data_IF_977850655704
#
_entry.id   IF_977850655704
#
_cell.length_a   1.000
_cell.length_b   1.000
_cell.length_c   1.000
_cell.angle_alpha   90.00
_cell.angle_beta   90.00
_cell.angle_gamma   90.00
#
_symmetry.space_group_name_H-M   'P 1'
#
loop_
_entity.id
_entity.type
_entity.pdbx_description
1 polymer ?
#
# COMPACT_ATOMS: atom_id res chain seq x y z
N UNK A 1 6.51 -6.53 22.14
CA UNK A 1 7.53 -7.34 22.39
C UNK A 1 7.31 -8.30 21.23
N UNK A 2 8.67 -9.39 21.01
CA UNK A 2 8.60 -10.19 19.54
C UNK A 2 7.58 -11.73 20.15
N UNK A 3 7.28 -12.42 19.45
CA UNK A 3 6.91 -13.64 19.36
C UNK A 3 7.63 -15.02 19.92
N UNK A 4 7.19 -15.25 20.75
CA UNK A 4 8.36 -15.95 21.52
C UNK A 4 8.61 -17.34 20.52
N UNK A 5 9.85 -17.59 20.12
CA UNK A 5 10.23 -19.28 19.36
C UNK A 5 8.99 -20.60 19.73
N UNK A 6 8.83 -20.70 20.67
CA UNK A 6 8.05 -21.58 21.90
C UNK A 6 6.48 -21.55 21.01
N UNK A 7 5.87 -20.38 20.60
CA UNK A 7 5.11 -19.90 19.83
C UNK A 7 4.80 -20.58 18.24
N UNK A 8 5.66 -20.70 17.83
CA UNK A 8 5.91 -21.11 15.98
C UNK A 8 5.94 -22.84 16.42
N UNK A 9 6.69 -23.22 17.47
CA UNK A 9 6.82 -24.30 17.60
C UNK A 9 5.24 -25.18 17.77
N UNK A 10 4.65 -24.10 18.02
CA UNK A 10 2.93 -25.03 18.89
C UNK A 10 2.54 -25.27 17.72
N UNK A 11 2.65 -23.48 16.72
CA UNK A 11 1.93 -23.32 15.44
C UNK A 11 2.29 -24.66 14.82
N UNK A 12 3.36 -24.98 14.62
CA UNK A 12 4.20 -25.57 13.42
C UNK A 12 3.46 -27.09 13.68
N UNK A 13 3.47 -27.31 15.06
CA UNK A 13 2.57 -29.12 15.54
C UNK A 13 1.06 -29.14 15.31
N UNK A 14 0.51 -28.03 15.33
CA UNK A 14 -1.00 -27.56 15.15
C UNK A 14 -1.09 -27.77 13.82
N UNK A 15 -0.75 -27.04 12.80
CA UNK A 15 -1.01 -27.20 11.53
C UNK A 15 0.23 -27.18 10.47
N UNK A 16 1.06 -28.29 10.54
CA UNK A 16 1.43 -28.49 9.29
C UNK A 16 1.31 -27.67 7.98
N UNK A 17 2.64 -27.48 7.39
CA UNK A 17 2.44 -26.45 5.65
C UNK A 17 2.35 -24.98 6.39
N UNK A 18 1.80 -23.91 6.98
CA UNK A 18 1.50 -22.99 7.64
C UNK A 18 2.07 -22.00 7.42
N UNK A 19 1.12 -20.77 6.73
CA UNK A 19 1.77 -19.80 6.63
C UNK A 19 1.46 -18.34 7.26
N UNK A 20 1.97 -17.57 7.15
CA UNK A 20 1.77 -16.10 8.25
C UNK A 20 1.95 -14.99 7.00
N UNK A 21 0.10 -14.02 7.46
CA UNK A 21 0.44 -13.11 7.29
C UNK A 21 0.95 -12.03 8.49
N UNK A 22 1.56 -10.84 7.94
CA UNK A 22 1.53 -9.84 8.74
C UNK A 22 1.72 -8.43 8.46
N UNK A 23 0.97 -7.04 9.34
CA UNK A 23 0.82 -6.26 8.96
C UNK A 23 2.29 -5.24 9.86
N UNK A 24 3.08 -4.72 8.90
CA UNK A 24 4.10 -3.82 9.44
C UNK A 24 3.67 -2.56 9.48
N UNK A 25 2.85 -1.75 8.70
CA UNK A 25 2.29 -0.45 8.39
C UNK A 25 3.49 -0.05 7.27
N UNK A 26 4.52 0.43 8.27
CA UNK A 26 5.39 1.01 7.76
C UNK A 26 7.14 0.24 8.38
N UNK A 27 8.21 1.01 7.80
CA UNK A 27 9.70 0.46 8.27
C UNK A 27 9.74 1.22 9.64
N UNK A 28 9.16 2.56 9.59
CA UNK A 28 9.37 3.32 10.60
C UNK A 28 9.01 3.66 12.36
N UNK A 29 9.88 2.57 13.31
CA UNK A 29 9.55 3.13 14.10
C UNK A 29 8.11 3.59 14.64
N UNK A 30 8.68 5.01 14.70
CA UNK A 30 8.19 6.26 14.69
C UNK A 30 6.82 6.58 14.10
N UNK A 31 6.54 5.75 13.02
CA UNK A 31 5.11 5.61 12.13
C UNK A 31 4.60 4.68 12.61
N UNK A 32 4.88 3.38 13.07
CA UNK A 32 4.33 2.31 13.34
C UNK A 32 3.72 2.41 15.24
N UNK A 33 4.31 2.85 16.00
CA UNK A 33 4.08 3.45 17.33
C UNK A 33 2.99 4.79 17.21
N UNK A 34 3.32 5.59 16.06
CA UNK A 34 1.72 6.70 15.90
C UNK A 34 0.53 6.00 15.80
N UNK A 35 0.48 4.87 14.81
CA UNK A 35 -0.63 4.44 14.28
C UNK A 35 -1.34 3.25 15.07
N UNK A 36 -0.54 2.95 16.88
CA UNK A 36 -0.85 1.99 17.25
C UNK A 36 0.11 0.68 17.14
N UNK A 37 0.85 0.44 16.51
CA UNK A 37 2.23 -0.88 16.74
C UNK A 37 2.74 -0.43 17.31
N UNK A 38 3.01 -0.46 18.47
CA UNK A 38 4.23 -0.44 19.59
C UNK A 38 5.31 -0.99 20.21
N UNK A 39 6.00 -1.83 18.64
CA UNK A 39 7.22 -2.54 18.54
C UNK A 39 8.01 -2.26 17.98
N UNK A 40 9.45 -2.77 18.19
CA UNK A 40 10.57 -2.28 17.11
C UNK A 40 10.43 -3.17 15.73
N UNK A 41 11.82 -2.42 15.31
CA UNK A 41 12.19 -3.31 13.97
C UNK A 41 12.78 -4.51 14.72
N UNK A 42 13.68 -4.71 15.32
CA UNK A 42 14.20 -5.69 16.15
C UNK A 42 13.25 -6.63 16.21
N UNK A 43 12.42 -6.69 16.68
CA UNK A 43 10.93 -7.17 17.83
C UNK A 43 10.57 -8.13 16.53
N UNK A 44 10.48 -7.37 15.34
CA UNK A 44 9.33 -7.90 14.73
C UNK A 44 10.43 -8.98 13.38
N UNK A 45 11.87 -8.37 13.19
CA UNK A 45 12.92 -9.08 12.53
C UNK A 45 12.88 -10.52 13.26
N UNK A 46 12.80 -10.35 14.49
CA UNK A 46 13.05 -11.94 15.09
C UNK A 46 11.86 -12.42 15.16
N UNK A 47 10.42 -12.06 15.44
CA UNK A 47 9.57 -12.56 15.11
C UNK A 47 9.75 -13.58 13.27
N UNK A 48 9.95 -12.52 12.68
CA UNK A 48 9.61 -13.31 11.08
C UNK A 48 10.65 -14.32 11.15
N UNK A 49 12.09 -14.36 11.59
CA UNK A 49 13.30 -15.20 11.96
C UNK A 49 12.72 -16.72 12.41
N UNK A 50 11.71 -16.53 13.83
CA UNK A 50 11.73 -17.41 14.54
C UNK A 50 10.27 -18.18 13.95
N UNK A 51 9.22 -17.62 12.95
CA UNK A 51 8.71 -18.15 12.04
C UNK A 51 9.23 -19.11 11.06
N UNK A 52 9.88 -18.14 10.70
CA UNK A 52 10.48 -18.98 9.51
C UNK A 52 11.34 -20.42 9.75
N UNK A 53 12.36 -19.94 10.44
CA UNK A 53 13.19 -21.54 11.68
C UNK A 53 12.12 -22.72 11.81
N UNK A 54 10.49 -22.42 12.45
CA UNK A 54 9.54 -22.89 12.48
C UNK A 54 8.82 -23.86 11.65
N UNK A 55 9.23 -24.10 10.43
CA UNK A 55 8.82 -24.12 9.13
C UNK A 55 7.99 -23.32 8.59
N UNK A 56 7.20 -22.18 8.46
CA UNK A 56 6.54 -21.32 7.91
C UNK A 56 6.95 -21.64 6.72
N UNK A 57 5.83 -21.78 5.81
CA UNK A 57 6.09 -22.33 4.47
C UNK A 57 6.19 -20.92 3.51
N UNK A 58 5.13 -20.00 4.00
CA UNK A 58 5.46 -18.23 3.30
C UNK A 58 4.68 -17.43 4.00
N UNK A 59 5.46 -16.40 4.57
CA UNK A 59 5.31 -15.19 5.38
C UNK A 59 5.36 -14.06 4.64
N UNK A 60 4.00 -13.49 4.29
CA UNK A 60 3.46 -12.35 3.14
C UNK A 60 3.67 -11.00 4.65
N UNK A 61 4.27 -10.07 4.23
CA UNK A 61 4.49 -8.96 4.88
C UNK A 61 3.82 -7.59 4.54
N UNK A 62 2.84 -6.79 5.27
CA UNK A 62 2.48 -5.92 4.23
C UNK A 62 2.61 -4.53 5.18
N UNK A 63 2.95 -3.99 4.19
CA UNK A 63 3.38 -2.30 4.61
C UNK A 63 1.74 -1.12 3.68
N UNK A 64 0.92 -0.24 4.72
CA UNK A 64 0.42 0.98 4.15
C UNK A 64 1.55 1.87 3.91
N UNK A 65 0.54 2.66 2.91
CA UNK A 65 0.86 4.19 2.43
C UNK A 65 -0.22 5.53 2.94
N UNK A 66 0.12 6.26 3.30
CA UNK A 66 -1.32 7.08 3.89
C UNK A 66 -0.96 7.35 5.27
N UNK A 67 -0.29 7.14 6.09
CA UNK A 67 0.04 7.22 7.38
C UNK A 67 0.16 8.46 7.96
N UNK A 68 -0.24 8.71 9.64
CA UNK A 68 0.33 10.06 10.01
C UNK A 68 1.87 9.62 10.33
N UNK A 69 2.28 10.86 9.66
CA UNK A 69 4.11 11.43 9.61
C UNK A 69 5.17 10.12 8.85
N UNK A 70 3.85 9.74 7.88
CA UNK A 70 5.28 8.98 6.47
C UNK A 70 4.97 10.57 5.36
N UNK A 71 6.07 10.50 4.78
CA UNK A 71 6.55 11.49 3.94
C UNK A 71 6.85 10.52 2.42
N UNK A 72 6.58 11.11 1.88
CA UNK A 72 7.11 10.10 0.37
C UNK A 72 8.36 9.49 0.52
N UNK A 73 8.84 10.18 0.94
CA UNK A 73 10.57 9.37 1.30
C UNK A 73 10.54 8.72 2.43
N UNK A 74 9.69 8.73 3.40
CA UNK A 74 9.27 7.70 4.62
C UNK A 74 8.66 6.20 3.79
N UNK A 75 7.87 6.78 2.98
CA UNK A 75 7.33 5.83 2.30
C UNK A 75 8.30 4.82 1.07
N UNK A 76 9.41 5.64 0.56
CA UNK A 76 10.30 4.87 -0.12
C UNK A 76 11.24 4.33 0.26
N UNK A 77 11.84 4.78 1.66
CA UNK A 77 12.35 3.92 2.59
C UNK A 77 11.81 2.59 2.99
N UNK A 78 10.68 2.81 2.93
CA UNK A 78 9.73 1.35 3.15
C UNK A 78 10.22 0.24 2.09
N UNK A 79 10.39 0.54 0.93
CA UNK A 79 10.80 0.11 -0.33
C UNK A 79 12.28 -0.41 -0.13
N UNK A 80 12.75 0.29 0.32
CA UNK A 80 13.89 -0.05 0.45
C UNK A 80 14.23 -0.79 1.66
N UNK A 81 13.56 -1.16 2.76
CA UNK A 81 13.39 -2.17 3.23
C UNK A 81 12.99 -3.43 3.05
N UNK A 82 11.94 -3.06 2.64
CA UNK A 82 11.33 -4.43 2.05
C UNK A 82 12.13 -5.25 0.39
N UNK A 83 13.22 -4.64 0.19
CA UNK A 83 14.27 -4.65 -0.19
C UNK A 83 15.67 -5.98 0.16
N UNK A 84 15.73 -5.26 1.42
CA UNK A 84 16.61 -5.57 2.49
C UNK A 84 16.09 -6.98 3.33
N UNK A 85 14.94 -7.38 3.15
CA UNK A 85 13.90 -8.60 3.84
C UNK A 85 14.15 -9.31 2.58
N UNK A 86 13.83 -9.08 1.30
CA UNK A 86 13.82 -9.93 0.41
C UNK A 86 15.27 -10.34 0.10
N UNK A 87 16.13 -9.85 0.05
CA UNK A 87 17.61 -10.01 -0.01
C UNK A 87 17.84 -10.84 1.29
N UNK A 88 17.61 -11.27 2.55
CA UNK A 88 18.11 -11.48 3.33
C UNK A 88 17.56 -12.84 3.62
N UNK A 89 16.35 -13.30 2.83
CA UNK A 89 15.33 -14.20 2.86
C UNK A 89 15.05 -15.28 1.73
N UNK A 90 15.67 -14.80 0.31
CA UNK A 90 15.80 -15.19 -0.86
C UNK A 90 17.08 -15.56 -0.98
N UNK A 91 18.60 -15.61 -0.07
CA UNK A 91 20.07 -15.18 -0.35
C UNK A 91 19.95 -17.21 -0.43
N UNK A 92 19.54 -17.92 -0.14
CA UNK A 92 19.47 -19.46 0.27
C UNK A 92 18.65 -20.15 -1.11
N UNK A 93 18.01 -19.28 -1.94
CA UNK A 93 17.33 -19.73 -3.10
C UNK A 93 15.51 -20.48 -2.52
N UNK A 94 15.07 -20.24 -1.19
CA UNK A 94 14.05 -19.93 -0.52
C UNK A 94 13.29 -19.14 -1.06
N UNK A 95 11.73 -18.96 -1.13
CA UNK A 95 11.88 -17.70 -1.51
C UNK A 95 10.29 -17.79 -0.59
N UNK A 96 10.65 -17.83 0.32
CA UNK A 96 9.30 -17.70 1.65
C UNK A 96 9.32 -16.78 2.13
N UNK A 97 9.77 -15.20 1.78
CA UNK A 97 8.93 -14.04 2.60
C UNK A 97 8.65 -13.09 1.26
N UNK A 98 7.87 -12.47 0.94
CA UNK A 98 6.79 -12.44 0.32
C UNK A 98 6.18 -10.38 0.81
N UNK A 99 7.36 -9.13 0.60
CA UNK A 99 6.54 -8.04 0.85
C UNK A 99 5.48 -7.67 -0.37
N UNK A 100 4.37 -6.75 -0.07
CA UNK A 100 3.41 -6.21 -0.30
C UNK A 100 3.16 -4.59 0.05
N UNK A 101 3.05 -3.56 -0.90
CA UNK A 101 2.52 -2.74 -0.33
C UNK A 101 1.37 -1.97 -0.65
N UNK A 102 0.14 -0.90 0.26
CA UNK A 102 -1.04 -0.74 -0.51
C UNK A 102 -1.11 0.05 0.20
N UNK A 103 -2.16 1.46 -0.23
CA UNK A 103 -2.56 2.72 0.22
C UNK A 103 -3.87 2.27 1.74
N UNK A 104 -3.69 2.97 2.31
CA UNK A 104 -5.13 2.94 3.21
C UNK A 104 -5.73 3.86 2.59
N UNK A 105 -6.75 3.17 2.05
CA UNK A 105 -7.71 3.33 0.70
C UNK A 105 -9.09 2.41 0.89
N UNK A 106 -10.47 2.78 0.60
CA UNK A 106 -10.62 4.45 0.05
C UNK A 106 -11.09 5.39 1.32
N UNK A 107 -11.21 5.02 2.24
CA UNK A 107 -11.24 5.59 3.22
C UNK A 107 -10.64 4.87 4.72
N UNK A 108 -10.65 6.24 5.75
CA UNK A 108 -10.33 5.94 6.89
C UNK A 108 -11.86 5.07 7.31
N UNK A 109 -11.53 4.33 8.28
CA UNK A 109 -12.71 3.56 8.52
C UNK A 109 -13.18 4.14 9.98
N UNK A 110 -15.40 4.09 9.21
CA UNK A 110 -15.99 4.58 10.46
C UNK A 110 -15.83 4.01 11.67
N UNK A 111 -16.16 4.87 12.61
CA UNK A 111 -15.84 4.17 14.11
C UNK A 111 -14.60 4.03 14.80
N UNK A 112 -13.41 4.33 13.77
CA UNK A 112 -12.42 4.07 14.31
C UNK A 112 -11.69 5.41 14.71
N UNK A 113 -10.62 5.45 15.81
CA UNK A 113 -10.16 6.53 16.60
C UNK A 113 -10.18 7.51 15.76
N UNK A 114 -9.45 7.45 14.40
CA UNK A 114 -9.06 8.17 13.21
C UNK A 114 -10.01 8.81 12.39
N UNK A 115 -11.00 8.12 12.04
CA UNK A 115 -11.96 8.42 11.96
C UNK A 115 -13.09 9.99 12.33
N UNK A 116 -12.93 9.32 13.77
CA UNK A 116 -13.76 9.94 14.93
C UNK A 116 -13.03 11.10 15.51
N UNK A 117 -12.11 11.06 15.51
CA UNK A 117 -10.99 12.23 15.83
C UNK A 117 -9.53 12.65 15.18
N UNK A 118 -10.08 12.81 13.66
CA UNK A 118 -9.21 12.77 12.76
C UNK A 118 -7.65 13.97 13.45
N UNK A 119 -8.11 15.27 13.12
CA UNK A 119 -7.09 16.28 13.61
C UNK A 119 -6.26 15.66 15.12
N UNK A 120 -6.92 14.94 15.77
CA UNK A 120 -6.24 14.27 16.86
C UNK A 120 -5.27 13.41 16.50
N UNK A 121 -5.29 12.20 15.81
CA UNK A 121 -4.27 11.16 15.19
C UNK A 121 -3.74 11.88 13.32
N UNK A 122 -3.54 13.27 13.49
CA UNK A 122 -2.86 13.44 12.20
C UNK A 122 -4.01 13.46 11.12
N UNK A 123 -4.76 13.50 11.33
CA UNK A 123 -5.95 12.82 9.79
C UNK A 123 -6.55 14.28 9.30
N UNK A 124 -6.79 14.57 8.21
CA UNK A 124 -7.78 15.43 7.65
C UNK A 124 -8.68 14.95 6.55
N UNK A 125 -10.42 14.81 6.78
CA UNK A 125 -11.15 14.29 6.23
C UNK A 125 -11.97 15.13 5.30
N UNK A 126 -12.06 14.65 4.19
CA UNK A 126 -12.65 15.10 3.04
C UNK A 126 -14.48 14.40 3.05
N UNK A 127 -14.35 13.49 3.60
CA UNK A 127 -15.94 12.67 3.37
C UNK A 127 -16.40 12.09 4.81
N UNK A 128 -17.37 11.87 5.13
CA UNK A 128 -18.34 11.53 6.38
C UNK A 128 -19.67 10.56 6.83
N UNK A 129 -19.97 11.37 5.71
CA UNK A 129 -21.46 10.57 5.52
C UNK A 129 -21.96 9.28 4.35
N UNK A 130 -22.52 8.20 4.44
CA UNK A 130 -22.51 6.99 3.79
C UNK A 130 -22.73 7.91 2.43
N UNK A 131 -23.32 8.76 2.19
CA UNK A 131 -24.05 9.89 0.93
C UNK A 131 -22.46 10.48 0.20
N UNK A 132 -21.89 10.96 1.02
CA UNK A 132 -20.78 11.44 0.78
C UNK A 132 -19.63 10.84 0.43
N UNK A 133 -19.12 9.22 0.54
CA UNK A 133 -18.57 8.84 0.10
C UNK A 133 -19.21 7.22 -1.37
N UNK A 134 -20.46 7.65 -1.13
CA UNK A 134 -21.08 6.88 -2.35
C UNK A 134 -21.21 8.29 -3.43
N UNK A 135 -20.92 9.37 -3.30
CA UNK A 135 -20.84 10.38 -4.37
C UNK A 135 -19.35 10.54 -4.55
N UNK A 136 -18.23 10.39 -3.94
CA UNK A 136 -16.69 10.39 -4.06
C UNK A 136 -16.30 9.12 -5.23
N UNK A 137 -17.34 7.86 -5.36
CA UNK A 137 -17.09 6.33 -5.95
C UNK A 137 -17.18 7.00 -7.31
N UNK A 138 -17.48 8.37 -7.99
CA UNK A 138 -18.14 8.88 -8.60
C UNK A 138 -16.80 9.31 -9.38
N UNK A 139 -15.98 9.84 -8.68
CA UNK A 139 -14.71 10.96 -9.25
C UNK A 139 -13.96 10.23 -9.61
N UNK A 140 -13.70 10.78 -11.45
CA UNK A 140 -12.74 10.42 -11.72
C UNK A 140 -11.53 9.24 -11.70
N UNK A 141 -10.91 9.18 -10.48
CA UNK A 141 -10.18 8.40 -10.06
C UNK A 141 -9.73 8.20 -8.38
N UNK A 142 -9.46 7.04 -7.94
CA UNK A 142 -9.17 6.53 -6.48
C UNK A 142 -8.85 7.99 -5.79
N UNK A 143 -7.94 8.85 -5.98
CA UNK A 143 -7.33 10.09 -5.61
C UNK A 143 -8.43 11.06 -5.08
N UNK A 144 -9.66 10.99 -5.89
CA UNK A 144 -10.63 11.87 -5.55
C UNK A 144 -11.49 11.55 -4.94
N UNK A 145 -11.91 10.18 -4.58
CA UNK A 145 -12.11 9.44 -3.74
C UNK A 145 -12.29 9.25 -2.80
N UNK A 146 -10.53 9.24 -2.27
CA UNK A 146 -10.06 9.51 -1.09
C UNK A 146 -10.69 10.45 0.04
N UNK A 147 -10.86 10.04 0.98
CA UNK A 147 -12.15 10.81 2.15
C UNK A 147 -11.02 11.45 3.40
N UNK A 148 -9.78 11.57 2.92
CA UNK A 148 -8.28 12.27 3.70
C UNK A 148 -7.49 12.62 3.06
N UNK A 149 -6.71 13.13 4.62
CA UNK A 149 -5.35 13.26 3.87
C UNK A 149 -4.80 13.52 5.31
N UNK A 150 -3.04 13.26 5.06
CA UNK A 150 -2.59 13.56 6.58
C UNK A 150 -2.03 15.14 6.48
N UNK A 151 -1.45 15.59 7.60
CA UNK A 151 -0.32 16.45 8.01
C UNK A 151 0.64 16.52 7.18
N UNK A 152 1.42 15.62 6.49
CA UNK A 152 2.43 15.23 5.78
C UNK A 152 2.17 15.06 4.45
N UNK A 153 1.13 14.67 3.92
CA UNK A 153 0.77 14.27 2.74
C UNK A 153 -0.32 14.39 2.32
N UNK A 154 -0.80 15.21 1.29
CA UNK A 154 -2.15 15.55 0.71
C UNK A 154 -2.60 14.20 -0.34
N UNK A 155 -3.56 14.39 -0.47
CA UNK A 155 -4.08 13.47 -1.57
C UNK A 155 -3.55 13.00 -2.61
N UNK A 156 -2.82 14.12 -3.57
CA UNK A 156 -1.86 13.94 -4.41
C UNK A 156 -0.31 12.67 -4.14
N UNK A 157 -0.03 13.25 -2.94
CA UNK A 157 1.38 12.78 -2.53
C UNK A 157 1.08 11.15 -1.87
N UNK A 158 -0.02 10.67 -1.10
CA UNK A 158 -0.19 9.28 -1.30
C UNK A 158 -0.50 8.92 -2.24
N UNK A 159 -1.24 9.46 -3.28
CA UNK A 159 -1.08 8.39 -4.70
C UNK A 159 -0.42 8.44 -5.24
N UNK A 160 0.92 9.68 -5.22
CA UNK A 160 1.93 9.44 -6.10
C UNK A 160 3.37 8.41 -5.27
N UNK A 161 2.81 8.62 -4.11
CA UNK A 161 4.11 7.53 -3.22
C UNK A 161 3.46 5.95 -3.00
N UNK A 162 1.89 5.93 -2.99
CA UNK A 162 1.40 4.65 -2.99
C UNK A 162 2.29 4.04 -4.94
N UNK A 163 1.88 4.97 -6.35
CA UNK A 163 2.13 4.09 -7.31
C UNK A 163 3.50 3.93 -7.54
N UNK A 164 4.60 4.66 -6.96
CA UNK A 164 6.24 5.09 -7.31
C UNK A 164 6.68 3.34 -6.15
N UNK A 165 5.61 3.71 -5.16
CA UNK A 165 6.10 2.46 -3.94
C UNK A 165 5.74 1.13 -4.89
N UNK A 166 4.75 0.96 -5.36
CA UNK A 166 3.88 0.13 -6.16
C UNK A 166 5.09 -0.92 -7.04
N UNK A 167 5.81 0.23 -7.53
CA UNK A 167 6.33 0.26 -9.30
C UNK A 167 7.74 -0.55 -8.64
N UNK A 168 8.34 0.48 -7.44
CA UNK A 168 9.43 -0.09 -7.54
C UNK A 168 9.84 -1.37 -6.41
N UNK A 169 8.56 -1.94 -5.70
CA UNK A 169 8.61 -2.91 -5.30
C UNK A 169 8.29 -4.14 -6.05
N UNK A 170 7.24 -3.95 -7.14
CA UNK A 170 6.95 -4.95 -8.13
C UNK A 170 8.67 -5.08 -8.58
N UNK A 171 8.98 -4.07 -9.36
CA UNK A 171 10.65 -4.44 -10.00
C UNK A 171 11.40 -5.22 -9.29
N UNK A 172 11.62 -5.07 -7.65
CA UNK A 172 12.33 -5.61 -6.75
C UNK A 172 11.77 -7.06 -6.94
N UNK A 173 10.77 -7.24 -7.06
CA UNK A 173 10.15 -9.18 -6.61
C UNK A 173 10.33 -9.11 -7.88
N UNK A 174 10.92 -9.28 -9.19
CA UNK A 174 11.46 -9.39 -10.78
C UNK A 174 12.67 -10.02 -10.32
N UNK A 175 13.46 -8.45 -9.69
CA UNK A 175 14.63 -8.88 -9.84
C UNK A 175 15.13 -10.14 -9.17
N UNK A 176 15.01 -10.38 -7.78
CA UNK A 176 14.72 -10.99 -6.55
C UNK A 176 13.91 -12.54 -6.92
N UNK A 177 13.82 -12.76 -8.06
CA UNK A 177 12.69 -13.31 -8.43
C UNK A 177 11.44 -14.13 -8.03
N UNK A 178 10.92 -13.56 -6.94
CA UNK A 178 9.64 -13.37 -6.15
C UNK A 178 8.33 -13.60 -7.08
N UNK A 179 8.66 -12.87 -8.21
CA UNK A 179 7.13 -13.52 -9.51
C UNK A 179 7.98 -12.74 -10.74
N UNK A 180 7.82 -13.61 -11.79
CA UNK A 180 8.20 -13.61 -12.96
C UNK A 180 8.48 -12.16 -13.68
N UNK A 181 9.65 -12.40 -14.17
CA UNK A 181 10.42 -10.96 -15.39
C UNK A 181 9.40 -10.36 -15.94
N UNK A 182 8.29 -11.35 -16.73
CA UNK A 182 7.22 -11.21 -17.68
C UNK A 182 6.03 -10.22 -16.65
N UNK A 183 5.86 -10.78 -15.49
CA UNK A 183 4.47 -9.92 -14.85
C UNK A 183 5.28 -8.87 -14.30
N UNK A 184 6.45 -8.95 -13.67
CA UNK A 184 7.15 -7.92 -13.25
C UNK A 184 7.11 -6.57 -14.11
N UNK A 185 6.76 -6.74 -15.43
CA UNK A 185 7.26 -5.70 -16.02
C UNK A 185 5.83 -5.56 -16.97
N UNK A 186 4.71 -6.36 -16.82
CA UNK A 186 3.49 -6.27 -17.11
C UNK A 186 2.79 -5.16 -16.57
N UNK A 187 2.96 -5.54 -14.94
CA UNK A 187 2.17 -4.56 -13.94
C UNK A 187 3.45 -3.29 -13.85
N UNK A 188 4.71 -3.15 -13.94
CA UNK A 188 4.93 -1.65 -14.36
C UNK A 188 4.57 -1.06 -15.74
N UNK A 189 4.36 -1.72 -16.42
CA UNK A 189 3.77 -0.88 -17.28
C UNK A 189 2.13 -0.01 -17.28
N UNK A 190 1.55 -1.45 -16.10
CA UNK A 190 0.08 -0.82 -15.96
C UNK A 190 0.32 0.49 -15.08
N UNK A 191 0.79 0.07 -13.93
CA UNK A 191 1.10 1.29 -13.16
C UNK A 191 1.67 2.68 -13.71
N UNK A 192 2.79 2.40 -14.72
CA UNK A 192 3.28 3.90 -15.63
C UNK A 192 2.06 4.35 -16.32
N UNK A 193 0.89 3.65 -17.09
CA UNK A 193 0.25 3.88 -17.51
C UNK A 193 -1.15 4.82 -17.05
N UNK A 194 -1.40 3.85 -15.51
CA UNK A 194 -2.17 4.47 -14.49
C UNK A 194 -1.32 6.12 -13.95
N UNK A 195 0.16 5.97 -13.89
CA UNK A 195 0.34 7.38 -13.29
C UNK A 195 0.44 8.48 -14.35
N UNK A 196 0.21 8.07 -15.84
CA UNK A 196 -0.11 8.99 -16.36
C UNK A 196 -1.82 9.09 -16.92
N UNK A 197 -2.70 8.20 -16.46
CA UNK A 197 -4.07 8.50 -16.73
C UNK A 197 -4.31 9.20 -15.45
N UNK A 198 -3.79 9.72 -14.36
CA UNK A 198 -4.11 10.19 -13.10
C UNK A 198 -3.56 11.70 -13.69
N UNK A 199 -2.60 11.98 -14.30
CA UNK A 199 -1.70 13.20 -14.81
C UNK A 199 -2.63 14.20 -15.44
N UNK A 200 -3.19 12.97 -16.50
CA UNK A 200 -4.67 13.85 -17.21
C UNK A 200 -5.73 13.92 -17.22
N UNK A 201 -6.35 12.94 -15.96
CA UNK A 201 -7.44 13.48 -14.99
C UNK A 201 -7.21 15.10 -14.34
N UNK A 202 -6.06 15.02 -13.89
CA UNK A 202 -5.90 16.48 -13.28
C UNK A 202 -5.67 17.31 -13.79
N UNK A 203 -5.54 17.67 -15.45
CA UNK A 203 -5.04 18.95 -16.48
C UNK A 203 -6.59 18.98 -16.78
N UNK A 204 -7.53 17.76 -16.68
CA UNK A 204 -8.60 18.03 -17.39
C UNK A 204 -9.56 18.64 -16.73
N UNK A 205 -9.35 18.45 -15.01
CA UNK A 205 -9.90 19.03 -13.79
C UNK A 205 -9.90 20.40 -13.69
N UNK A 206 -8.56 21.07 -13.98
CA UNK A 206 -8.21 22.51 -14.50
C UNK A 206 -9.24 23.52 -15.45
N UNK A 207 -10.01 22.82 -16.17
CA UNK A 207 -10.74 23.39 -17.25
C UNK A 207 -11.81 23.95 -16.20
N UNK A 208 -12.28 25.03 -16.55
CA UNK A 208 -13.06 25.76 -16.02
C UNK A 208 -14.90 25.58 -16.33
N UNK A 209 -14.56 25.36 -17.98
CA UNK A 209 -15.89 25.67 -18.36
C UNK A 209 -16.43 23.33 -18.43
N UNK A 210 -17.65 24.04 -17.35
CA UNK A 210 -17.99 22.76 -16.63
C UNK A 210 -18.72 21.08 -17.80
N UNK A 211 -19.23 21.73 -18.90
CA UNK A 211 -19.72 21.33 -20.35
C UNK A 211 -18.57 20.52 -20.68
N UNK A 212 -17.57 21.22 -21.06
CA UNK A 212 -16.14 20.78 -21.78
C UNK A 212 -15.65 20.03 -20.98
N UNK A 213 -15.25 20.17 -19.57
CA UNK A 213 -14.58 19.25 -18.93
C UNK A 213 -15.18 17.61 -18.81
N UNK A 214 -16.65 17.58 -18.54
CA UNK A 214 -17.57 16.41 -18.52
C UNK A 214 -17.22 15.78 -19.91
N UNK A 215 -17.08 16.73 -21.21
CA UNK A 215 -17.02 15.83 -22.38
C UNK A 215 -15.67 15.10 -22.47
N UNK A 216 -14.40 15.77 -22.30
CA UNK A 216 -13.34 15.12 -21.90
C UNK A 216 -13.28 13.92 -20.90
N UNK A 217 -13.77 14.39 -19.79
CA UNK A 217 -13.71 13.26 -18.62
C UNK A 217 -14.51 11.35 -19.33
N UNK A 218 -15.58 12.04 -20.09
CA UNK A 218 -16.33 10.77 -20.86
C UNK A 218 -15.49 10.48 -21.71
N UNK A 219 -14.99 10.96 -22.48
CA UNK A 219 -14.10 10.10 -23.59
C UNK A 219 -12.75 9.76 -23.10
N UNK A 220 -12.05 10.08 -21.97
CA UNK A 220 -11.23 9.55 -21.16
C UNK A 220 -11.55 8.21 -21.02
N UNK A 221 -12.80 8.17 -19.59
CA UNK A 221 -12.87 6.91 -19.58
C UNK A 221 -13.42 5.74 -20.76
N UNK A 222 -14.13 6.81 -22.02
CA UNK A 222 -14.22 5.09 -22.87
C UNK A 222 -13.57 5.15 -23.72
N UNK A 223 -11.83 5.68 -23.23
CA UNK A 223 -10.46 5.41 -23.89
C UNK A 223 -10.21 3.84 -23.36
N UNK A 224 -9.78 4.49 -21.60
CA UNK A 224 -9.56 3.39 -20.75
C UNK A 224 -10.83 1.93 -21.01
N UNK A 225 -11.67 2.32 -21.00
CA UNK A 225 -12.91 0.60 -21.26
C UNK A 225 -12.10 0.22 -22.30
N UNK A 226 -12.56 1.00 -23.13
CA UNK A 226 -12.25 -0.03 -24.87
C UNK A 226 -10.48 -0.48 -24.23
N UNK A 227 -9.63 -0.26 -24.10
CA UNK A 227 -8.29 -0.44 -23.96
C UNK A 227 -8.10 -1.89 -22.83
N UNK A 228 -9.37 -2.33 -22.17
CA UNK A 228 -9.17 -3.18 -21.48
C UNK A 228 -8.33 -3.11 -20.13
N UNK A 229 -7.89 -1.86 -19.92
CA UNK A 229 -7.43 -1.20 -18.64
C UNK A 229 -8.17 -1.73 -17.70
N UNK A 230 -7.81 -2.70 -16.70
CA UNK A 230 -7.44 -2.96 -15.42
C UNK A 230 -6.64 -2.08 -14.98
N UNK A 231 -7.00 -0.79 -14.64
CA UNK A 231 -6.26 -0.08 -13.39
C UNK A 231 -5.80 -0.49 -11.98
N UNK A 232 -4.82 -0.93 -11.43
CA UNK A 232 -4.64 -1.56 -10.00
C UNK A 232 -5.30 -1.32 -9.12
N UNK A 233 -6.83 -2.03 -8.80
CA UNK A 233 -7.20 -2.74 -7.28
C UNK A 233 -7.80 -3.50 -7.53
#
# INVERSE_FOLDING_TARGET
>A
DAAQPKFFNRVARALPDFTIEISLESHDDQVRKTFGRPYSTEAIERTIASALDAGCRRLDVFFMVGLPKQTFESVMGTVDYCGQLISRYTSNGEKRLAPFISPLAPFLDPGSRAFEEPERHGYHLYFRTLEEHRQALLAPSWKYALNYETRWMDRNAIVSATYEAGRRLNLLKGEYGLIESSIATATDKRITRAIALDKEIDRILTIDNLPERQARLKDLKTQVETSNLSTIC
#
